data_IF_133485805013
#
_entry.id   IF_133485805013
#
_cell.length_a   1.000
_cell.length_b   1.000
_cell.length_c   1.000
_cell.angle_alpha   90.00
_cell.angle_beta   90.00
_cell.angle_gamma   90.00
#
_symmetry.space_group_name_H-M   'P 1'
#
loop_
_entity.id
_entity.type
_entity.pdbx_description
1 polymer ?
#
# COMPACT_ATOMS: atom_id res chain seq x y z
N UNK A 1 -18.52 21.96 -11.73
CA UNK A 1 -17.19 21.97 -10.96
C UNK A 1 -17.39 20.58 -12.72
N UNK A 2 -15.57 20.15 -13.54
CA UNK A 2 -15.67 19.80 -14.59
C UNK A 2 -15.25 18.14 -13.87
N UNK A 3 -15.68 16.86 -14.46
CA UNK A 3 -15.20 15.53 -13.94
C UNK A 3 -14.03 15.34 -13.50
N UNK A 4 -13.92 14.75 -12.85
CA UNK A 4 -11.79 14.48 -12.56
C UNK A 4 -11.45 13.53 -13.81
N UNK A 5 -10.09 13.99 -14.17
CA UNK A 5 -9.39 13.47 -15.16
C UNK A 5 -9.25 11.85 -14.70
N UNK A 6 -9.46 10.94 -15.77
CA UNK A 6 -8.74 9.72 -15.42
C UNK A 6 -7.09 9.74 -15.11
N UNK A 7 -6.68 9.35 -14.46
CA UNK A 7 -5.45 9.00 -14.04
C UNK A 7 -5.16 7.89 -13.92
N UNK A 8 -3.89 7.38 -13.32
CA UNK A 8 -3.33 5.74 -13.46
C UNK A 8 -4.07 5.31 -12.57
N UNK A 9 -3.61 3.72 -12.38
CA UNK A 9 -3.91 3.36 -11.18
C UNK A 9 -3.03 3.37 -10.31
N UNK A 10 -3.31 3.20 -8.83
CA UNK A 10 -2.89 3.53 -7.52
C UNK A 10 -1.70 2.29 -7.37
N UNK A 11 -1.63 1.06 -7.81
CA UNK A 11 -0.48 0.52 -8.12
C UNK A 11 0.56 1.11 -8.82
N UNK A 12 0.35 1.86 -10.30
CA UNK A 12 1.48 2.33 -10.46
C UNK A 12 2.10 3.77 -9.75
N UNK A 13 1.14 4.76 -9.08
CA UNK A 13 1.88 5.47 -8.13
C UNK A 13 2.61 4.76 -7.10
N UNK A 14 2.42 3.46 -6.79
CA UNK A 14 3.30 2.74 -5.97
C UNK A 14 4.50 2.34 -6.74
N UNK A 15 4.43 2.33 -8.03
CA UNK A 15 5.63 1.83 -8.76
C UNK A 15 6.54 3.26 -8.93
N UNK A 16 6.21 4.17 -9.02
CA UNK A 16 6.49 5.86 -9.20
C UNK A 16 7.01 5.89 -7.79
N UNK A 17 6.49 5.29 -6.85
CA UNK A 17 6.88 6.18 -5.57
C UNK A 17 8.08 5.05 -5.41
N UNK A 18 8.56 4.08 -5.68
CA UNK A 18 9.67 3.13 -5.43
C UNK A 18 10.68 3.43 -6.06
N UNK A 19 10.74 4.01 -7.61
CA UNK A 19 11.56 4.67 -7.99
C UNK A 19 11.86 6.26 -7.24
N UNK A 20 11.33 6.91 -6.48
CA UNK A 20 11.64 8.39 -6.18
C UNK A 20 12.70 7.76 -4.80
N UNK A 21 12.04 6.90 -4.04
CA UNK A 21 12.74 6.42 -3.06
C UNK A 21 14.21 5.53 -2.97
N UNK A 22 14.34 5.39 -4.50
CA UNK A 22 15.54 4.61 -4.97
C UNK A 22 17.15 5.35 -4.57
N UNK A 23 17.02 6.64 -4.19
CA UNK A 23 18.11 7.87 -4.09
C UNK A 23 19.06 7.01 -2.54
N UNK A 24 17.71 6.37 -1.91
CA UNK A 24 18.25 5.88 -0.25
C UNK A 24 18.97 4.70 -0.28
N UNK A 25 19.83 4.48 -0.15
CA UNK A 25 20.95 2.63 -0.04
C UNK A 25 19.97 1.68 0.60
N UNK A 26 19.12 2.44 1.83
CA UNK A 26 18.40 1.28 2.55
C UNK A 26 17.29 0.64 2.21
N UNK A 27 16.59 0.97 1.14
CA UNK A 27 15.51 0.59 0.97
C UNK A 27 16.10 -0.36 -0.21
N UNK A 28 15.08 -1.64 -0.24
CA UNK A 28 15.05 -2.49 -0.54
C UNK A 28 13.89 -2.97 -0.79
N UNK A 29 13.64 -3.61 -2.13
CA UNK A 29 12.42 -3.79 -2.68
C UNK A 29 12.03 -5.68 -2.49
N UNK A 30 10.86 -6.34 -2.12
CA UNK A 30 10.70 -7.39 -2.52
C UNK A 30 9.46 -8.06 -2.77
N UNK A 31 9.60 -8.77 -3.69
CA UNK A 31 8.37 -9.36 -4.23
C UNK A 31 7.65 -11.43 -4.57
N UNK A 32 6.74 -11.56 -4.33
CA UNK A 32 6.48 -13.05 -4.67
C UNK A 32 6.00 -13.24 -5.64
N UNK A 33 6.80 -12.86 -7.12
CA UNK A 33 6.42 -13.41 -8.17
C UNK A 33 5.52 -12.38 -8.89
N UNK A 34 5.17 -11.20 -8.44
CA UNK A 34 3.87 -10.45 -9.47
C UNK A 34 4.54 -8.96 -9.17
N UNK A 35 5.86 -9.27 -9.04
CA UNK A 35 6.56 -7.45 -9.78
C UNK A 35 6.43 -6.62 -11.00
N UNK A 36 5.51 -7.50 -11.83
CA UNK A 36 4.80 -6.62 -12.98
C UNK A 36 3.44 -6.12 -12.35
N UNK A 37 2.84 -6.68 -12.17
CA UNK A 37 1.50 -6.42 -11.82
C UNK A 37 1.70 -5.55 -10.43
N UNK A 38 2.50 -5.39 -8.95
CA UNK A 38 2.56 -4.76 -8.50
C UNK A 38 3.01 -3.35 -8.77
N UNK A 39 3.71 -3.46 -9.80
CA UNK A 39 4.89 -2.50 -10.27
C UNK A 39 6.23 -2.52 -9.69
N UNK A 40 6.24 -3.44 -9.04
CA UNK A 40 7.84 -3.42 -8.05
C UNK A 40 9.18 -3.66 -9.41
N UNK A 41 8.35 -4.60 -10.49
CA UNK A 41 9.66 -4.47 -11.88
C UNK A 41 10.62 -3.51 -11.87
N UNK A 42 9.75 -2.09 -11.90
CA UNK A 42 10.30 -0.92 -12.34
C UNK A 42 11.23 -0.42 -11.57
N UNK A 43 11.60 -0.46 -10.49
CA UNK A 43 12.68 -0.94 -9.26
C UNK A 43 13.35 -1.40 -9.57
N UNK A 44 13.36 -2.72 -10.09
CA UNK A 44 14.20 -4.15 -10.63
C UNK A 44 14.76 -4.03 -11.37
N UNK A 45 14.04 -3.08 -12.01
CA UNK A 45 14.86 -3.25 -13.43
C UNK A 45 16.14 -2.09 -13.60
N UNK A 46 16.10 -0.85 -12.42
CA UNK A 46 17.01 0.04 -12.19
C UNK A 46 18.30 -0.51 -11.48
N UNK A 47 17.66 -1.76 -10.46
CA UNK A 47 18.12 -1.62 -8.93
C UNK A 47 18.27 -3.17 -8.68
N UNK A 48 18.52 -4.39 -9.76
CA UNK A 48 18.34 -5.58 -9.49
C UNK A 48 19.32 -6.12 -8.00
N UNK A 49 20.05 -5.67 -7.85
CA UNK A 49 20.71 -5.89 -6.43
C UNK A 49 20.38 -5.52 -5.46
N UNK A 50 19.29 -4.47 -5.20
CA UNK A 50 18.00 -4.59 -4.15
C UNK A 50 16.72 -4.92 -4.12
N UNK A 51 16.93 -5.81 -5.22
CA UNK A 51 15.68 -6.41 -5.14
C UNK A 51 15.23 -7.78 -4.76
N UNK A 52 14.62 -9.06 -4.55
CA UNK A 52 14.48 -9.96 -3.95
C UNK A 52 13.13 -10.19 -4.59
N UNK A 53 13.07 -11.01 -5.72
CA UNK A 53 12.32 -11.93 -5.90
C UNK A 53 12.21 -13.47 -4.63
N UNK A 54 10.88 -13.73 -4.28
CA UNK A 54 11.03 -14.85 -3.08
C UNK A 54 10.40 -15.62 -4.00
N UNK A 55 9.59 -15.77 -4.99
CA UNK A 55 8.71 -16.86 -6.12
C UNK A 55 7.60 -16.60 -4.97
N UNK A 56 6.63 -17.27 -4.99
CA UNK A 56 5.44 -17.42 -4.67
C UNK A 56 5.28 -18.16 -2.97
N UNK A 57 5.91 -17.14 -2.32
CA UNK A 57 6.14 -17.90 -0.85
C UNK A 57 5.63 -16.45 0.16
N UNK A 58 4.39 -15.80 -0.09
CA UNK A 58 4.29 -14.52 0.64
C UNK A 58 5.00 -14.94 2.43
N UNK A 59 4.66 -15.89 2.92
CA UNK A 59 5.02 -16.20 4.50
C UNK A 59 6.71 -15.81 4.66
N UNK A 60 7.57 -16.43 3.76
CA UNK A 60 9.00 -16.35 3.74
C UNK A 60 9.58 -14.80 2.76
N UNK A 61 8.69 -13.84 1.98
CA UNK A 61 8.80 -12.47 1.90
C UNK A 61 8.82 -11.84 2.70
N UNK A 62 7.82 -12.12 4.28
CA UNK A 62 7.62 -11.21 5.35
C UNK A 62 8.38 -11.36 6.23
N UNK A 63 9.25 -12.27 6.43
CA UNK A 63 10.23 -12.77 6.95
C UNK A 63 11.65 -12.42 6.60
N UNK A 64 11.66 -12.37 5.31
CA UNK A 64 13.28 -11.88 4.97
C UNK A 64 13.24 -10.53 4.97
N UNK A 65 12.15 -9.87 4.67
CA UNK A 65 11.85 -8.08 5.09
C UNK A 65 11.94 -8.33 6.68
N UNK A 66 11.33 -8.94 7.31
CA UNK A 66 11.67 -8.95 9.10
C UNK A 66 13.04 -8.44 9.05
N UNK A 67 13.68 -9.72 8.67
CA UNK A 67 15.21 -9.97 8.55
C UNK A 67 15.95 -8.81 8.13
N UNK A 68 16.01 -8.30 6.94
CA UNK A 68 16.43 -6.95 6.24
C UNK A 68 15.98 -5.70 7.24
N UNK A 69 15.05 -5.60 8.05
CA UNK A 69 14.11 -4.59 8.81
C UNK A 69 15.60 -4.37 9.79
N UNK A 70 15.78 -5.60 10.34
CA UNK A 70 16.34 -5.68 11.88
C UNK A 70 18.00 -5.09 11.04
N UNK A 71 18.13 -5.74 10.28
CA UNK A 71 19.90 -5.23 9.42
C UNK A 71 19.92 -3.70 9.11
N UNK A 72 18.71 -3.09 9.53
CA UNK A 72 19.03 -2.06 9.18
C UNK A 72 18.87 -1.07 7.78
N UNK A 73 18.11 -2.16 7.30
CA UNK A 73 17.54 -1.94 5.56
C UNK A 73 15.92 -1.39 6.18
N UNK A 74 15.06 -0.43 5.06
CA UNK A 74 13.79 -0.35 4.92
C UNK A 74 12.89 -1.00 3.57
N UNK A 75 12.44 -2.00 3.84
CA UNK A 75 12.25 -3.18 3.17
C UNK A 75 10.79 -2.81 2.39
N UNK A 76 10.36 -2.55 1.19
CA UNK A 76 9.28 -2.60 1.22
C UNK A 76 8.69 -4.00 0.09
N UNK A 77 8.02 -4.41 0.36
CA UNK A 77 7.38 -5.87 0.16
C UNK A 77 6.13 -6.10 -0.68
N UNK A 78 5.52 -6.79 -1.90
CA UNK A 78 4.69 -6.21 -2.57
C UNK A 78 4.58 -7.98 -3.22
N UNK A 79 2.78 -8.13 -3.04
CA UNK A 79 1.90 -8.92 -3.65
C UNK A 79 0.97 -8.36 -4.00
N UNK A 80 -0.08 -9.52 -4.36
CA UNK A 80 -1.93 -9.35 -4.07
C UNK A 80 -1.79 -8.83 -2.77
N UNK A 81 -3.13 -8.44 -2.41
CA UNK A 81 -3.98 -7.90 -1.20
C UNK A 81 -4.65 -9.57 -0.40
N UNK A 82 -4.72 -10.47 -1.51
CA UNK A 82 -5.10 -11.53 -0.81
C UNK A 82 -4.73 -12.53 -0.36
N UNK A 83 -3.05 -12.55 -1.33
CA UNK A 83 -1.97 -13.01 -0.93
C UNK A 83 -0.85 -12.65 -0.17
N UNK A 84 -1.19 -11.78 0.65
CA UNK A 84 -0.11 -10.93 1.66
C UNK A 84 -1.01 -11.61 2.88
N UNK A 85 -2.25 -12.31 3.18
CA UNK A 85 -3.34 -12.64 4.08
C UNK A 85 -2.57 -13.85 4.39
N UNK A 86 -1.73 -14.20 3.50
CA UNK A 86 -0.78 -15.90 4.00
C UNK A 86 -0.04 -15.61 4.61
N UNK A 87 1.08 -14.65 5.01
CA UNK A 87 1.99 -13.71 5.91
C UNK A 87 1.46 -12.92 7.05
N UNK A 88 -0.20 -12.70 7.46
CA UNK A 88 -0.61 -12.03 8.34
C UNK A 88 -0.08 -12.56 9.50
N UNK A 89 0.22 -13.92 9.85
CA UNK A 89 0.87 -14.15 11.42
C UNK A 89 2.67 -13.48 11.29
N UNK A 90 2.94 -14.09 10.04
CA UNK A 90 4.51 -12.94 10.10
C UNK A 90 4.31 -11.78 10.10
N UNK A 91 3.61 -11.22 9.68
CA UNK A 91 3.93 -9.77 9.97
C UNK A 91 3.06 -9.30 11.54
N UNK A 92 2.15 -10.25 12.00
CA UNK A 92 1.82 -9.58 13.28
C UNK A 92 3.14 -10.16 14.21
N UNK A 93 3.84 -11.42 14.18
CA UNK A 93 5.00 -11.83 15.11
C UNK A 93 5.93 -11.43 14.70
N UNK A 94 6.36 -11.39 13.39
CA UNK A 94 7.65 -11.23 12.44
C UNK A 94 8.00 -9.31 12.33
N UNK A 95 6.89 -8.78 12.13
CA UNK A 95 7.10 -7.34 11.73
C UNK A 95 6.43 -6.35 12.87
N UNK A 96 5.67 -6.70 13.44
CA UNK A 96 4.80 -5.66 14.42
C UNK A 96 5.23 -5.61 15.51
N UNK A 97 4.76 -7.02 16.52
CA UNK A 97 5.38 -7.58 17.52
C UNK A 97 6.57 -6.80 18.12
N UNK A 98 7.92 -6.81 17.33
CA UNK A 98 9.15 -6.57 16.95
C UNK A 98 9.34 -4.83 17.00
N UNK A 99 8.55 -4.37 16.28
CA UNK A 99 8.51 -3.16 16.13
C UNK A 99 9.32 -3.03 15.03
N UNK A 100 9.54 -3.69 14.44
CA UNK A 100 10.16 -3.49 12.63
C UNK A 100 9.52 -2.69 11.96
N UNK A 101 10.50 -2.11 10.97
CA UNK A 101 9.66 -1.03 10.30
C UNK A 101 9.74 -1.78 8.58
N UNK A 102 8.81 -2.39 8.12
CA UNK A 102 8.56 -3.42 6.76
C UNK A 102 7.17 -2.46 6.62
N UNK A 103 7.11 -2.29 4.91
CA UNK A 103 6.00 -1.80 4.61
C UNK A 103 5.64 -2.47 3.51
N UNK A 104 4.14 -3.05 3.62
CA UNK A 104 3.71 -4.09 2.82
C UNK A 104 2.63 -3.22 2.25
N UNK A 105 2.91 -3.59 0.45
CA UNK A 105 1.91 -3.35 -0.20
C UNK A 105 0.76 -4.50 -1.10
N UNK A 106 -0.44 -4.77 -0.71
CA UNK A 106 -1.31 -5.31 -1.22
C UNK A 106 -2.03 -4.57 -2.25
N UNK A 107 -1.53 -5.11 -3.70
CA UNK A 107 -2.15 -4.70 -4.61
C UNK A 107 -3.34 -5.66 -4.88
N UNK A 108 -4.02 -5.41 -6.00
CA UNK A 108 -5.68 -5.70 -6.38
C UNK A 108 -6.30 -6.05 -5.12
N UNK A 109 -6.63 -5.33 -4.03
CA UNK A 109 -7.43 -4.87 -3.13
C UNK A 109 -8.89 -5.01 -3.61
N UNK A 110 -9.87 -5.76 -3.02
CA UNK A 110 -11.30 -5.75 -3.44
C UNK A 110 -12.09 -5.97 -4.33
N UNK A 111 -13.09 -6.10 -4.67
CA UNK A 111 -13.93 -6.32 -5.90
C UNK A 111 -13.61 -5.93 -7.29
N UNK A 112 -12.67 -4.23 -7.15
CA UNK A 112 -11.89 -3.64 -8.54
C UNK A 112 -10.57 -4.79 -8.82
N UNK A 113 -10.36 -5.69 -8.56
CA UNK A 113 -9.76 -6.79 -9.40
C UNK A 113 -9.90 -7.30 -10.71
N UNK A 114 -11.42 -8.02 -10.52
CA UNK A 114 -12.45 -7.80 -11.54
C UNK A 114 -11.74 -9.23 -12.46
N UNK A 115 -11.21 -9.00 -13.94
CA UNK A 115 -11.25 -10.56 -14.03
C UNK A 115 -10.24 -11.13 -13.69
N UNK A 116 -9.34 -11.24 -12.48
CA UNK A 116 -8.69 -12.53 -11.86
C UNK A 116 -9.76 -13.42 -11.50
N UNK A 117 -10.69 -13.49 -10.94
CA UNK A 117 -11.37 -13.61 -10.31
C UNK A 117 -12.19 -13.67 -8.70
N UNK A 118 -13.11 -14.31 -8.52
CA UNK A 118 -13.18 -14.27 -6.36
C UNK A 118 -12.25 -14.42 -5.80
N UNK A 119 -11.47 -15.35 -6.39
CA UNK A 119 -10.50 -16.14 -5.47
C UNK A 119 -9.01 -14.64 -5.81
N UNK A 120 -9.05 -14.18 -6.13
CA UNK A 120 -8.20 -13.34 -6.36
C UNK A 120 -8.23 -11.49 -5.64
N UNK A 121 -9.54 -11.59 -5.38
CA UNK A 121 -10.54 -10.76 -4.70
C UNK A 121 -10.21 -10.72 -2.94
N UNK A 122 -9.58 -9.53 -2.35
CA UNK A 122 -9.22 -9.49 -1.05
C UNK A 122 -10.10 -8.41 -0.48
N UNK A 123 -11.53 -8.54 -0.06
CA UNK A 123 -12.43 -8.28 0.83
C UNK A 123 -11.91 -7.56 2.35
N UNK A 124 -11.51 -8.52 3.09
CA UNK A 124 -11.02 -8.67 4.09
C UNK A 124 -9.62 -7.53 4.81
N UNK A 125 -8.81 -7.59 4.01
CA UNK A 125 -7.03 -7.26 4.21
C UNK A 125 -6.93 -5.73 4.99
N UNK A 126 -8.10 -5.20 4.61
CA UNK A 126 -7.90 -3.74 5.37
C UNK A 126 -8.46 -3.98 6.87
N UNK A 127 -9.56 -4.68 6.99
CA UNK A 127 -9.92 -5.26 7.96
C UNK A 127 -8.83 -5.92 9.40
N UNK A 128 -8.29 -7.08 8.49
CA UNK A 128 -7.35 -8.19 9.31
C UNK A 128 -5.87 -7.16 9.40
N UNK A 129 -5.38 -5.83 8.91
CA UNK A 129 -4.46 -5.50 9.01
C UNK A 129 -4.66 -4.60 10.57
N UNK A 130 -5.20 -3.64 10.33
CA UNK A 130 -6.12 -2.78 11.15
C UNK A 130 -6.38 -3.32 12.62
N UNK A 131 -6.16 -4.99 12.77
CA UNK A 131 -6.27 -5.70 13.95
C UNK A 131 -5.12 -6.04 14.80
N UNK A 132 -3.47 -5.48 14.27
CA UNK A 132 -2.34 -4.85 14.52
C UNK A 132 -2.10 -4.22 14.78
N UNK A 133 -1.90 -4.23 16.25
CA UNK A 133 -1.29 -3.19 16.91
C UNK A 133 0.12 -2.26 16.27
N UNK A 134 -0.09 -0.57 16.26
CA UNK A 134 1.03 -0.40 15.82
C UNK A 134 1.37 -0.09 14.35
N UNK A 135 0.24 -0.89 13.58
CA UNK A 135 0.34 -0.72 11.87
C UNK A 135 -0.42 0.54 11.42
N UNK A 136 0.55 0.90 10.75
CA UNK A 136 -0.63 2.14 9.59
C UNK A 136 -0.73 1.51 8.03
N UNK A 137 -2.08 1.32 8.12
CA UNK A 137 -3.34 1.20 7.35
C UNK A 137 -3.59 2.18 6.21
N UNK A 138 -3.24 2.31 5.04
CA UNK A 138 -3.61 3.03 4.02
C UNK A 138 -4.20 2.67 2.58
N UNK A 139 -5.34 3.45 2.18
CA UNK A 139 -5.64 2.86 1.21
C UNK A 139 -6.04 4.18 0.28
N UNK A 140 -4.62 4.69 -0.76
CA UNK A 140 -4.57 5.76 -1.36
C UNK A 140 -6.08 5.78 -2.69
N UNK A 141 -6.68 6.55 -3.19
CA UNK A 141 -7.90 6.61 -3.94
C UNK A 141 -7.43 6.96 -5.01
N UNK A 142 -6.02 7.24 -5.73
CA UNK A 142 -5.53 7.62 -6.98
C UNK A 142 -3.95 7.42 -7.21
N UNK A 143 -3.73 7.62 -8.61
CA UNK A 143 -2.18 7.18 -8.46
C UNK A 143 -1.50 8.25 -7.66
N UNK A 144 -1.54 9.33 -7.30
CA UNK A 144 -0.52 10.63 -7.41
C UNK A 144 -0.95 10.51 -5.26
N UNK A 145 -1.92 10.01 -4.71
CA UNK A 145 -1.78 9.80 -3.26
C UNK A 145 -1.38 8.38 -3.46
N UNK A 146 -1.33 8.13 -4.33
CA UNK A 146 -0.46 6.37 -3.69
C UNK A 146 1.18 6.94 -3.78
N UNK A 147 1.68 7.62 -5.04
CA UNK A 147 3.09 7.82 -4.93
C UNK A 147 3.40 8.41 -3.50
N UNK A 148 2.63 9.51 -3.18
CA UNK A 148 3.02 10.75 -2.22
C UNK A 148 2.57 9.94 -1.10
N UNK A 149 1.83 9.08 -0.53
CA UNK A 149 2.03 8.70 0.93
C UNK A 149 2.81 7.51 0.67
N UNK A 150 3.69 6.99 -0.29
CA UNK A 150 4.40 5.45 -0.51
C UNK A 150 5.88 6.17 0.09
N UNK A 151 6.01 7.39 -0.80
CA UNK A 151 7.15 8.34 -0.59
C UNK A 151 7.61 8.56 0.85
N UNK A 152 5.96 8.93 1.76
CA UNK A 152 6.46 9.73 3.16
C UNK A 152 6.75 8.30 4.50
N UNK A 153 6.10 6.77 3.63
CA UNK A 153 6.85 6.09 4.57
C UNK A 153 8.41 5.76 4.73
N UNK A 154 9.84 6.34 3.98
CA UNK A 154 10.85 6.39 3.84
C UNK A 154 11.19 6.88 5.71
N UNK A 155 10.49 8.35 6.29
CA UNK A 155 10.37 8.21 7.33
C UNK A 155 9.32 8.26 8.26
N UNK A 156 8.63 7.02 7.83
CA UNK A 156 7.21 6.40 8.77
C UNK A 156 7.82 5.84 10.01
N UNK A 157 7.74 5.88 11.25
CA UNK A 157 8.55 5.41 12.26
C UNK A 157 7.50 3.78 12.00
N UNK A 158 6.92 3.44 11.92
CA UNK A 158 5.94 2.40 12.19
C UNK A 158 6.13 1.32 10.70
N UNK A 159 5.32 -0.25 10.93
CA UNK A 159 5.66 -0.42 10.08
C UNK A 159 3.84 -0.37 9.18
N UNK A 160 3.52 -0.60 8.28
CA UNK A 160 2.71 -0.26 7.72
C UNK A 160 2.04 -1.54 5.76
N UNK A 161 1.07 -1.18 6.18
CA UNK A 161 0.38 -1.99 4.91
C UNK A 161 -0.53 -1.30 4.15
N UNK A 162 -0.12 -0.58 2.94
CA UNK A 162 -0.78 -0.07 1.72
C UNK A 162 -1.77 -0.73 0.71
N UNK A 163 -3.19 -0.78 0.36
CA UNK A 163 -3.62 -1.42 -0.81
C UNK A 163 -3.76 -0.52 -1.68
N UNK A 164 -3.49 -0.96 -3.03
CA UNK A 164 -3.33 -0.54 -4.27
C UNK A 164 -4.39 -1.21 -5.03
N UNK A 165 -4.90 -0.33 -6.40
CA UNK A 165 -5.98 -0.56 -7.26
C UNK A 165 -5.20 -1.27 -8.20
N UNK A 166 -6.03 -2.33 -9.02
CA UNK A 166 -5.85 -2.54 -10.47
C UNK A 166 -5.55 -1.90 -12.05
N UNK A 167 -6.90 -1.12 -11.51
CA UNK A 167 -7.45 -0.49 -12.78
C UNK A 167 -7.05 1.21 -12.13
N UNK A 168 -7.10 1.80 -13.53
CA UNK A 168 -7.23 3.55 -13.47
C UNK A 168 -8.33 4.17 -13.01
N UNK A 169 -8.00 4.84 -11.90
CA UNK A 169 -9.23 5.68 -11.15
C UNK A 169 -8.95 7.06 -11.69
N UNK A 170 -10.51 7.77 -11.20
CA UNK A 170 -10.53 9.68 -11.47
C UNK A 170 -9.61 10.06 -10.44
N UNK A 171 -8.54 10.54 -10.68
CA UNK A 171 -7.83 11.46 -9.84
C UNK A 171 -8.93 12.74 -9.28
N UNK A 172 -8.53 12.87 -7.86
CA UNK A 172 -9.40 13.56 -6.63
C UNK A 172 -8.14 14.18 -6.50
N UNK A 173 -6.64 14.33 -6.61
CA UNK A 173 -5.78 15.08 -5.94
C UNK A 173 -5.48 15.18 -7.60
N UNK A 174 -4.26 16.46 -7.16
CA UNK A 174 -3.56 16.99 -8.55
C UNK A 174 -2.05 17.11 -8.03
N UNK A 175 -0.98 17.53 -8.64
CA UNK A 175 0.46 17.32 -8.62
C UNK A 175 0.59 18.49 -7.05
N UNK A 176 -0.14 19.54 -7.07
CA UNK A 176 0.01 20.48 -5.71
C UNK A 176 -0.61 19.90 -4.88
N UNK A 177 -2.08 19.66 -4.79
CA UNK A 177 -3.02 19.35 -4.07
C UNK A 177 -2.38 17.71 -3.11
N UNK A 178 -2.20 16.48 -4.12
CA UNK A 178 -1.17 15.91 -2.96
C UNK A 178 -0.22 16.00 -2.21
N UNK A 179 0.51 17.05 -2.42
CA UNK A 179 2.15 17.29 -1.88
C UNK A 179 1.38 17.63 -0.22
N UNK A 180 0.25 18.42 0.13
CA UNK A 180 -0.48 18.17 0.99
C UNK A 180 -1.28 17.17 2.02
N UNK A 181 -0.68 16.25 1.60
CA UNK A 181 -1.26 15.03 1.90
C UNK A 181 -0.23 14.51 2.97
N UNK A 182 -0.95 13.74 4.34
CA UNK A 182 0.06 13.30 5.52
C UNK A 182 -0.61 12.33 5.83
N UNK A 183 0.16 11.01 6.15
CA UNK A 183 0.05 9.67 6.44
C UNK A 183 -0.70 10.13 8.05
N UNK A 184 -1.89 9.86 8.26
CA UNK A 184 -2.70 9.84 9.85
C UNK A 184 -3.64 11.65 9.55
N UNK A 185 -3.73 12.13 8.70
CA UNK A 185 -4.28 13.09 8.48
C UNK A 185 -5.52 13.46 7.83
N UNK A 186 -6.70 13.82 7.57
CA UNK A 186 -7.57 13.86 6.82
C UNK A 186 -7.57 15.13 6.03
N UNK A 187 -7.87 14.73 4.71
CA UNK A 187 -7.90 15.88 4.05
C UNK A 187 -9.40 16.57 3.82
N UNK A 188 -9.51 17.59 3.50
CA UNK A 188 -10.56 18.47 2.67
C UNK A 188 -10.93 18.32 1.01
N UNK A 189 -11.15 17.12 0.49
CA UNK A 189 -11.54 17.54 -1.23
C UNK A 189 -12.67 18.38 -1.16
N UNK A 190 -13.64 18.89 -0.43
CA UNK A 190 -14.82 19.52 -0.97
C UNK A 190 -15.67 19.87 0.14
N UNK A 191 -15.20 21.04 1.29
CA UNK A 191 -16.15 21.96 1.65
C UNK A 191 -16.99 21.98 1.23
N UNK A 192 -18.25 21.93 2.11
CA UNK A 192 -19.18 22.15 1.88
C UNK A 192 -19.94 23.20 3.79
N UNK A 193 -21.08 23.61 3.22
CA UNK A 193 -21.47 24.74 4.61
C UNK A 193 -22.47 24.00 5.60
N UNK A 194 -23.49 22.46 5.02
CA UNK A 194 -23.68 21.89 5.50
C UNK A 194 -23.05 20.10 6.11
N UNK A 195 -22.48 20.07 6.88
CA UNK A 195 -22.11 18.52 7.12
C UNK A 195 -22.38 17.94 7.84
N UNK A 196 -23.93 17.54 8.39
CA UNK A 196 -24.26 17.42 9.38
C UNK A 196 -24.59 15.81 8.77
N UNK A 197 -23.96 14.93 8.99
CA UNK A 197 -24.50 13.49 9.58
C UNK A 197 -25.68 13.45 10.08
N UNK A 198 -26.65 14.00 9.64
CA UNK A 198 -27.63 12.76 10.59
C UNK A 198 -27.84 11.31 10.39
N UNK A 199 -26.71 11.02 11.35
CA UNK A 199 -27.03 9.19 11.60
C UNK A 199 -29.06 9.44 11.29
N UNK A 200 -29.11 8.45 9.88
CA UNK A 200 -30.18 8.03 9.92
C UNK A 200 -30.79 7.46 11.27
N UNK A 201 -31.82 7.88 11.53
CA UNK A 201 -32.35 7.18 12.81
C UNK A 201 -32.26 5.45 12.31
N UNK A 202 -31.48 4.97 13.36
CA UNK A 202 -31.42 3.65 12.81
C UNK A 202 -32.50 2.88 13.48
N UNK A 203 -33.60 2.65 12.82
CA UNK A 203 -34.74 1.85 13.05
C UNK A 203 -34.27 0.70 13.83
N UNK A 204 -33.96 0.41 15.02
CA UNK A 204 -34.06 -0.36 16.03
C UNK A 204 -35.19 -1.31 15.50
N UNK A 205 -34.68 -2.44 14.35
CA UNK A 205 -34.75 -3.30 14.04
C UNK A 205 -34.88 -4.93 15.38
#
# INVERSE_FOLDING_TARGET
MSAPSMGGASRDGYGSALLRLSSDPRVVVLEADLGKSTKSCHFRELYPERTISLGIAEQNMVLVASGMASSGKIPFASTFAIFTERGFEQVRNGVARPGLIVHLCGSHGGVHTGTDGSSAQSIEDLALYRTIPGMTVMHPCDDLSAEELTVQLLNHGNPSYTRTARNKTPRMYNEKTCKSLKIGKGSVLRAVSYTHLTLPTILLV
#
